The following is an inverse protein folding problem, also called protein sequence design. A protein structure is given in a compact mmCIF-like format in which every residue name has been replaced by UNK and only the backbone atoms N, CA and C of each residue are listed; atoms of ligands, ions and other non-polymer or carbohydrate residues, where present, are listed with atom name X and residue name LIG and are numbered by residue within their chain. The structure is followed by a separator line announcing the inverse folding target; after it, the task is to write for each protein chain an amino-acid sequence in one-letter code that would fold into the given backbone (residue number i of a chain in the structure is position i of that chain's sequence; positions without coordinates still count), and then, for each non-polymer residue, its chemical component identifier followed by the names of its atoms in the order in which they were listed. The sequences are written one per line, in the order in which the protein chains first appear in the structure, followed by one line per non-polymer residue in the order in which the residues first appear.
data_IF_598204860344
#
_entry.id   IF_598204860344
#
_cell.length_a   1.000
_cell.length_b   1.000
_cell.length_c   1.000
_cell.angle_alpha   90.00
_cell.angle_beta   90.00
_cell.angle_gamma   90.00
#
_symmetry.space_group_name_H-M   'P 1'
#
loop_
_entity.id
_entity.type
_entity.pdbx_description
1 polymer ?
#
# COMPACT_ATOMS: atom_id res chain seq x y z
N UNK A 1 6.09 10.95 19.89
CA UNK A 1 6.44 9.89 20.81
C UNK A 1 5.11 8.86 20.90
N UNK A 2 3.93 9.28 21.36
CA UNK A 2 3.06 8.66 21.20
C UNK A 2 2.51 7.42 20.59
N UNK A 3 2.44 8.31 19.03
CA UNK A 3 1.59 7.02 18.09
C UNK A 3 2.92 6.16 17.76
N UNK A 4 3.96 6.21 17.31
CA UNK A 4 4.64 5.28 17.33
C UNK A 4 4.80 4.05 18.23
N UNK A 5 4.47 4.51 19.59
CA UNK A 5 4.62 3.24 20.78
C UNK A 5 3.29 2.57 20.87
N UNK A 6 1.74 3.52 20.28
CA UNK A 6 0.92 3.14 20.52
C UNK A 6 0.75 1.44 19.30
N UNK A 7 1.54 1.71 18.00
CA UNK A 7 1.69 0.56 16.93
C UNK A 7 2.78 -0.38 17.47
N UNK A 8 3.49 0.00 18.11
CA UNK A 8 4.25 -1.28 18.53
C UNK A 8 3.32 -1.63 19.78
N UNK A 9 2.95 -1.25 20.75
CA UNK A 9 1.78 -1.49 21.86
C UNK A 9 0.57 -2.96 20.98
N UNK A 10 -0.03 -2.30 19.80
CA UNK A 10 -1.16 -2.95 18.87
C UNK A 10 -0.22 -4.26 18.93
N UNK A 11 0.38 -4.10 18.11
CA UNK A 11 1.53 -5.37 17.66
C UNK A 11 1.23 -6.30 18.48
N UNK A 12 2.44 -5.98 19.90
CA UNK A 12 2.42 -6.66 21.38
C UNK A 12 0.93 -7.23 21.54
N UNK A 13 0.44 -6.70 21.45
CA UNK A 13 -0.82 -7.12 22.22
C UNK A 13 -1.49 -8.02 21.26
N UNK A 14 -1.01 -8.36 20.11
CA UNK A 14 -1.45 -9.65 19.19
C UNK A 14 -0.85 -10.73 19.34
N UNK A 15 0.29 -10.73 20.25
CA UNK A 15 0.75 -11.49 20.98
C UNK A 15 0.22 -12.70 21.66
N UNK A 16 -0.53 -11.41 22.40
CA UNK A 16 -1.76 -12.32 23.84
C UNK A 16 -2.86 -13.80 23.47
N UNK A 17 -2.31 -13.72 21.49
CA UNK A 17 -3.62 -14.68 21.06
C UNK A 17 -3.07 -15.20 20.21
N UNK A 18 -2.00 -15.47 20.49
CA UNK A 18 -0.77 -16.01 19.62
C UNK A 18 -0.99 -17.47 19.38
N UNK A 19 -1.09 -18.48 18.53
CA UNK A 19 -0.84 -19.78 18.44
C UNK A 19 0.54 -19.84 17.64
N UNK A 20 1.51 -21.05 19.06
CA UNK A 20 2.61 -21.39 18.29
C UNK A 20 2.70 -22.52 17.14
N UNK A 21 2.05 -22.00 16.61
CA UNK A 21 1.86 -23.05 14.80
C UNK A 21 2.45 -21.97 14.12
N UNK A 22 3.07 -22.63 13.04
CA UNK A 22 3.18 -22.56 12.05
C UNK A 22 2.37 -21.58 10.70
N UNK A 23 1.32 -22.66 10.86
CA UNK A 23 -0.25 -21.79 10.57
C UNK A 23 -0.34 -20.61 10.90
N UNK A 24 -0.20 -20.45 12.15
CA UNK A 24 -0.66 -19.06 12.98
C UNK A 24 0.56 -17.72 12.52
N UNK A 25 1.64 -18.35 12.34
CA UNK A 25 2.68 -17.19 12.18
C UNK A 25 2.55 -16.82 10.66
N UNK A 26 2.41 -17.62 9.42
CA UNK A 26 2.01 -17.48 8.14
C UNK A 26 0.90 -16.96 8.00
N UNK A 27 -0.52 -17.62 8.29
CA UNK A 27 -1.53 -17.36 7.92
C UNK A 27 -2.96 -17.33 8.92
N UNK A 28 -2.42 -16.88 9.62
CA UNK A 28 -2.84 -16.42 10.91
C UNK A 28 -3.91 -17.60 11.46
N UNK A 29 -3.71 -19.13 11.23
CA UNK A 29 -4.79 -20.11 11.69
C UNK A 29 -6.02 -19.90 10.36
N UNK A 30 -5.77 -19.18 9.39
CA UNK A 30 -7.34 -18.40 8.35
C UNK A 30 -8.62 -17.95 8.80
N UNK A 31 -8.16 -17.56 10.83
CA UNK A 31 -9.68 -17.29 11.33
C UNK A 31 -9.06 -15.65 11.41
N UNK A 32 -8.87 -14.78 10.81
CA UNK A 32 -8.75 -13.50 10.59
C UNK A 32 -10.16 -12.92 10.71
N UNK A 33 -10.27 -11.79 10.96
CA UNK A 33 -11.50 -11.30 10.65
C UNK A 33 -11.73 -9.75 9.81
N UNK A 34 -12.66 -10.34 8.84
CA UNK A 34 -12.59 -9.78 7.49
C UNK A 34 -11.95 -8.15 7.33
N UNK A 35 -12.74 -7.41 7.96
CA UNK A 35 -12.19 -5.97 8.10
C UNK A 35 -10.89 -5.86 8.76
N UNK A 36 -10.27 -6.45 9.26
CA UNK A 36 -8.86 -6.30 9.87
C UNK A 36 -7.89 -7.04 8.44
N UNK A 37 -7.87 -7.63 8.08
CA UNK A 37 -7.59 -8.55 6.76
C UNK A 37 -7.86 -7.36 5.20
N UNK A 38 -8.92 -7.29 5.80
CA UNK A 38 -9.37 -5.80 4.05
C UNK A 38 -8.83 -4.34 4.55
N UNK A 39 -8.55 -4.16 6.00
CA UNK A 39 -8.09 -2.50 6.21
C UNK A 39 -6.08 -3.21 6.04
N UNK A 40 -5.37 -4.15 6.21
CA UNK A 40 -4.23 -4.90 6.21
C UNK A 40 -3.88 -4.74 4.65
N UNK A 41 -4.97 -5.40 3.93
CA UNK A 41 -4.62 -5.73 2.66
C UNK A 41 -5.08 -3.91 1.98
N UNK A 42 -5.60 -3.38 2.53
CA UNK A 42 -5.42 -2.31 1.69
C UNK A 42 -4.31 -0.97 2.15
N UNK A 43 -4.17 -1.24 3.53
CA UNK A 43 -2.56 -0.30 4.01
C UNK A 43 -1.64 -0.65 2.86
N UNK A 44 -1.59 -2.24 2.94
CA UNK A 44 -0.63 -2.83 1.94
C UNK A 44 -0.26 -2.31 0.54
N UNK A 45 -1.32 -2.22 0.08
CA UNK A 45 -1.62 -1.62 -1.28
C UNK A 45 -1.67 -0.13 -1.12
N UNK A 46 -2.16 0.49 -0.69
CA UNK A 46 -2.25 2.03 -0.61
C UNK A 46 -0.30 2.44 0.01
N UNK A 47 0.84 2.28 -0.03
CA UNK A 47 1.83 2.01 0.32
C UNK A 47 2.26 3.54 0.61
N UNK A 48 3.69 3.69 0.15
CA UNK A 48 4.52 5.11 0.24
C UNK A 48 3.88 5.83 -0.93
N UNK A 49 4.00 4.98 -1.97
CA UNK A 49 3.58 5.33 -3.55
C UNK A 49 2.43 6.57 -3.81
N UNK A 50 1.47 6.08 -2.85
CA UNK A 50 0.60 7.12 -2.71
C UNK A 50 0.42 8.59 -1.79
N UNK A 51 1.14 8.59 -1.10
CA UNK A 51 1.78 9.71 -0.81
C UNK A 51 2.47 10.16 -1.35
N UNK A 52 3.70 9.63 -2.11
CA UNK A 52 4.81 10.64 -2.70
C UNK A 52 4.59 10.09 -4.27
N UNK A 53 4.88 9.03 -4.58
CA UNK A 53 4.60 8.91 -6.31
C UNK A 53 3.31 8.84 -7.30
N UNK A 54 2.36 8.79 -6.08
CA UNK A 54 1.14 9.10 -6.88
C UNK A 54 0.88 10.99 -6.67
N UNK A 55 0.97 10.91 -5.90
CA UNK A 55 1.11 12.80 -5.60
C UNK A 55 1.57 13.33 -6.88
N UNK A 56 2.79 12.91 -6.57
CA UNK A 56 3.84 13.70 -7.85
C UNK A 56 2.94 13.56 -9.32
N UNK A 57 2.92 12.11 -9.38
CA UNK A 57 2.84 12.07 -10.82
C UNK A 57 1.07 13.03 -11.03
N UNK A 58 0.13 13.19 -10.10
CA UNK A 58 -0.60 14.20 -10.39
C UNK A 58 -0.63 15.08 -10.58
N UNK A 59 0.68 15.91 -9.60
CA UNK A 59 1.00 16.88 -9.38
C UNK A 59 1.40 17.02 -11.32
N UNK A 60 2.06 16.25 -11.63
CA UNK A 60 2.53 16.54 -13.16
C UNK A 60 1.43 16.09 -14.68
N UNK A 61 0.71 15.95 -14.39
CA UNK A 61 -0.37 15.13 -15.27
C UNK A 61 -2.06 15.81 -15.22
N UNK A 62 -2.09 16.48 -14.15
CA UNK A 62 -3.66 16.71 -13.89
C UNK A 62 -4.54 15.67 -13.91
N UNK A 63 -5.82 16.31 -14.47
CA UNK A 63 -7.45 15.72 -14.33
C UNK A 63 -7.27 14.17 -14.81
N UNK A 64 -5.91 13.99 -15.88
CA UNK A 64 -5.97 12.67 -16.66
C UNK A 64 -6.01 11.35 -15.48
N UNK A 65 -5.23 11.99 -14.11
CA UNK A 65 -4.96 10.72 -13.31
C UNK A 65 -5.65 10.00 -12.92
N UNK A 66 -7.57 10.42 -12.86
CA UNK A 66 -8.45 9.79 -12.48
C UNK A 66 -8.72 8.52 -13.30
N UNK A 67 -8.01 8.43 -14.85
CA UNK A 67 -8.22 7.16 -15.42
C UNK A 67 -7.53 6.19 -14.45
N UNK A 68 -6.31 6.33 -14.03
CA UNK A 68 -5.57 5.19 -13.33
C UNK A 68 -6.13 5.05 -12.30
N UNK A 69 -6.89 5.59 -11.37
CA UNK A 69 -7.69 5.07 -10.41
C UNK A 69 -8.64 4.06 -10.51
N UNK A 70 -9.61 5.34 -11.60
CA UNK A 70 -10.66 4.13 -12.45
C UNK A 70 -10.59 2.91 -12.49
N UNK A 71 -9.55 2.94 -13.88
CA UNK A 71 -9.20 1.77 -14.11
C UNK A 71 -8.31 0.51 -13.24
N UNK A 72 -7.61 0.88 -12.22
CA UNK A 72 -7.08 0.04 -11.44
C UNK A 72 -8.16 -0.59 -10.87
N UNK A 73 -8.76 0.74 -9.93
CA UNK A 73 -9.96 -0.04 -9.55
C UNK A 73 -10.79 -0.94 -9.85
N UNK A 74 -11.19 -0.85 -10.99
CA UNK A 74 -12.15 -2.11 -11.96
C UNK A 74 -11.17 -3.28 -11.98
N UNK A 75 -10.06 -3.30 -12.12
CA UNK A 75 -8.82 -4.36 -12.27
C UNK A 75 -8.90 -5.59 -11.08
N UNK A 76 -8.79 -4.47 -9.55
CA UNK A 76 -9.06 -4.93 -8.43
C UNK A 76 -10.43 -5.32 -8.37
N UNK A 77 -11.28 -5.15 -8.73
CA UNK A 77 -12.87 -5.76 -8.46
C UNK A 77 -12.40 -6.78 -9.08
N UNK A 78 -12.23 -7.23 -10.03
CA UNK A 78 -12.19 -8.58 -11.14
C UNK A 78 -11.24 -9.80 -10.34
N UNK A 79 -10.46 -8.65 -9.82
CA UNK A 79 -9.01 -9.93 -8.78
C UNK A 79 -9.59 -10.22 -7.89
N UNK A 80 -10.95 -9.54 -7.13
CA UNK A 80 -11.10 -9.94 -5.84
C UNK A 80 -12.46 -10.68 -5.94
N UNK A 81 -13.27 -10.84 -7.40
CA UNK A 81 -14.40 -11.53 -7.57
C UNK A 81 -14.37 -12.96 -7.94
N UNK A 82 -12.79 -13.00 -9.29
CA UNK A 82 -12.67 -14.33 -9.43
C UNK A 82 -10.85 -14.52 -8.87
N UNK A 83 -9.94 -14.44 -9.28
CA UNK A 83 -8.51 -14.18 -8.85
C UNK A 83 -8.28 -14.53 -7.37
N UNK A 84 -8.72 -13.53 -6.58
CA UNK A 84 -8.57 -13.87 -5.24
C UNK A 84 -9.78 -15.17 -4.97
N UNK A 85 -10.79 -15.36 -5.15
CA UNK A 85 -11.90 -16.48 -4.95
C UNK A 85 -11.50 -17.87 -5.57
N UNK A 86 -10.36 -18.24 -6.42
CA UNK A 86 -9.59 -19.50 -6.84
C UNK A 86 -8.18 -19.20 -6.02
N UNK A 87 -7.53 -18.50 -6.09
CA UNK A 87 -6.00 -18.15 -5.05
C UNK A 87 -7.08 -18.89 -3.63
N UNK A 88 -7.97 -18.12 -2.59
CA UNK A 88 -8.70 -19.26 -1.64
C UNK A 88 -9.26 -20.56 -1.45
N UNK A 89 -9.86 -20.63 -2.66
CA UNK A 89 -10.41 -22.13 -2.36
C UNK A 89 -9.22 -22.97 -2.93
N UNK A 90 -8.18 -23.03 -3.54
CA UNK A 90 -7.09 -23.77 -3.76
C UNK A 90 -5.79 -23.82 -2.79
N UNK A 91 -6.28 -22.23 -1.76
CA UNK A 91 -5.04 -22.60 -0.80
C UNK A 91 -5.62 -23.19 0.56
N UNK A 92 -7.19 -22.77 0.58
CA UNK A 92 -7.67 -23.71 1.82
C UNK A 92 -7.53 -25.40 1.06
N UNK A 93 -7.94 -26.21 0.28
CA UNK A 93 -8.52 -27.11 -0.26
C UNK A 93 -7.11 -28.16 -0.10
N UNK A 94 -5.79 -27.26 -0.75
CA UNK A 94 -4.41 -28.06 -0.94
C UNK A 94 -3.27 -27.78 0.29
N UNK A 95 -3.78 -26.69 1.61
CA UNK A 95 -3.61 -26.02 2.83
C UNK A 95 -2.08 -25.25 2.44
N UNK A 96 -1.87 -25.15 1.51
CA UNK A 96 -0.96 -24.05 0.95
C UNK A 96 -0.86 -22.72 1.80
N UNK A 97 0.10 -22.26 2.23
CA UNK A 97 0.33 -21.13 2.68
C UNK A 97 0.82 -19.61 1.90
N UNK A 98 1.70 -19.95 0.32
CA UNK A 98 2.59 -18.99 0.11
C UNK A 98 1.77 -18.91 -1.69
N UNK A 99 1.46 -17.94 -2.03
CA UNK A 99 1.36 -17.94 -3.73
C UNK A 99 2.52 -18.79 -4.64
N UNK A 100 3.57 -18.62 -4.17
CA UNK A 100 4.60 -19.35 -4.88
C UNK A 100 3.95 -20.98 -4.57
N UNK A 101 3.56 -21.73 -3.60
CA UNK A 101 3.13 -22.98 -3.35
C UNK A 101 1.64 -23.32 -4.23
N UNK A 102 1.04 -22.44 -4.79
CA UNK A 102 0.01 -22.60 -5.22
C UNK A 102 0.20 -22.58 -6.91
N UNK A 103 1.53 -22.00 -7.84
CA UNK A 103 1.92 -22.46 -9.12
C UNK A 103 2.24 -23.71 -9.34
N UNK A 104 2.62 -24.62 -8.76
CA UNK A 104 2.87 -25.98 -8.30
C UNK A 104 2.04 -27.01 -7.77
N UNK A 105 1.71 -27.98 -8.76
CA UNK A 105 1.21 -29.19 -7.45
C UNK A 105 2.43 -30.04 -6.66
N UNK A 106 3.17 -29.96 -7.17
CA UNK A 106 4.92 -30.73 -6.85
C UNK A 106 5.25 -29.87 -5.87
N UNK A 107 5.38 -30.49 -4.38
CA UNK A 107 6.66 -29.80 -3.39
C UNK A 107 7.21 -29.46 -3.96
N UNK A 108 8.38 -28.66 -3.69
CA UNK A 108 9.88 -28.30 -4.69
C UNK A 108 10.02 -27.87 -5.87
N UNK A 109 8.97 -27.93 -6.47
CA UNK A 109 8.99 -27.97 -7.90
C UNK A 109 9.90 -27.07 -8.30
N UNK A 110 10.59 -26.63 -9.76
CA UNK A 110 11.43 -25.75 -10.17
C UNK A 110 10.38 -24.58 -10.41
N UNK A 111 9.48 -24.66 -10.58
CA UNK A 111 8.86 -23.51 -11.13
C UNK A 111 8.27 -22.65 -9.92
N UNK A 112 7.63 -23.42 -8.59
CA UNK A 112 7.71 -22.61 -7.78
C UNK A 112 8.43 -21.96 -6.76
N UNK A 113 10.13 -22.72 -6.94
CA UNK A 113 10.94 -22.62 -6.16
C UNK A 113 11.49 -21.18 -7.32
N UNK A 114 11.28 -20.89 -8.78
CA UNK A 114 11.60 -19.70 -9.99
C UNK A 114 10.62 -18.64 -9.00
N UNK A 115 9.25 -19.38 -9.15
CA UNK A 115 7.98 -17.88 -8.78
C UNK A 115 8.90 -17.61 -6.89
N UNK A 116 9.28 -18.38 -6.11
CA UNK A 116 9.38 -17.66 -4.93
C UNK A 116 10.74 -17.06 -5.16
N UNK A 117 11.60 -17.18 -6.08
CA UNK A 117 13.20 -16.30 -6.05
C UNK A 117 12.81 -15.37 -6.72
N UNK A 118 12.02 -15.37 -7.75
CA UNK A 118 12.00 -13.65 -8.26
C UNK A 118 10.88 -12.94 -7.46
N UNK A 119 10.01 -13.62 -6.73
CA UNK A 119 8.74 -12.44 -5.81
C UNK A 119 9.78 -11.85 -4.62
N UNK A 120 10.35 -13.25 -4.27
CA UNK A 120 11.84 -12.35 -2.92
C UNK A 120 12.81 -11.21 -3.60
N UNK A 121 13.33 -11.42 -5.15
CA UNK A 121 13.87 -10.42 -5.48
C UNK A 121 13.41 -8.70 -5.37
N UNK A 122 11.92 -9.16 -6.03
CA UNK A 122 11.11 -7.78 -6.73
C UNK A 122 10.41 -7.54 -5.80
N UNK A 123 10.20 -8.20 -4.23
CA UNK A 123 9.64 -7.71 -3.20
C UNK A 123 10.49 -7.06 -2.48
N UNK A 124 11.94 -7.49 -2.35
CA UNK A 124 13.20 -6.88 -1.37
C UNK A 124 13.15 -5.41 -1.99
N UNK A 125 13.45 -5.26 -3.87
CA UNK A 125 13.56 -3.71 -4.06
C UNK A 125 12.28 -3.23 -3.77
N UNK A 126 11.69 -3.67 -3.99
CA UNK A 126 9.86 -2.78 -3.34
C UNK A 126 10.05 -2.23 -2.16
N UNK A 127 10.34 -2.99 -1.11
CA UNK A 127 10.44 -2.68 0.23
C UNK A 127 11.34 -1.38 0.39
N UNK A 128 13.18 -1.84 -0.39
CA UNK A 128 13.72 -0.84 -0.30
C UNK A 128 13.28 0.55 -0.90
N UNK A 129 12.00 0.38 -1.92
CA UNK A 129 11.58 2.01 -2.39
C UNK A 129 11.23 2.46 -1.09
N UNK A 130 10.09 1.62 -0.50
CA UNK A 130 9.09 2.27 0.27
C UNK A 130 10.07 2.99 1.70
N UNK A 131 11.03 1.99 2.36
CA UNK A 131 11.80 2.88 3.13
C UNK A 131 12.28 4.56 3.01
N UNK A 132 12.45 4.27 1.32
CA UNK A 132 13.43 5.77 0.75
C UNK A 132 12.21 6.37 0.57
N UNK A 133 10.99 6.09 0.16
CA UNK A 133 10.21 7.08 0.44
C UNK A 133 9.97 7.48 1.79
N UNK A 134 9.95 6.89 2.53
CA UNK A 134 9.67 7.27 4.33
C UNK A 134 11.21 8.34 4.65
N UNK A 135 12.02 8.06 4.01
CA UNK A 135 13.22 8.97 4.28
C UNK A 135 13.13 10.22 3.83
N UNK A 136 12.65 10.49 1.79
CA UNK A 136 12.42 11.37 1.50
C UNK A 136 11.02 11.89 2.28
N UNK A 137 10.54 12.03 3.20
CA UNK A 137 9.70 12.44 3.21
C UNK A 137 9.63 13.18 4.81
N UNK A 138 10.75 12.36 5.64
CA UNK A 138 11.81 12.66 6.87
C UNK A 138 12.69 13.86 6.56
N UNK A 139 13.73 13.83 5.36
CA UNK A 139 14.28 14.84 4.83
C UNK A 139 13.11 16.15 4.90
N UNK A 140 12.23 16.21 3.76
CA UNK A 140 11.30 17.22 3.44
C UNK A 140 11.12 17.83 4.36
N UNK A 141 10.88 17.51 5.68
CA UNK A 141 9.73 17.83 6.99
C UNK A 141 11.02 18.19 8.04
N UNK A 142 11.51 17.44 8.39
CA UNK A 142 12.46 17.41 9.37
C UNK A 142 13.95 17.97 9.14
N UNK A 143 14.35 18.17 7.60
CA UNK A 143 15.66 18.04 7.59
C UNK A 143 16.75 17.36 7.85
N UNK A 144 16.30 16.06 8.23
CA UNK A 144 17.09 14.88 8.40
C UNK A 144 17.47 14.47 7.10
N UNK A 145 18.62 13.74 7.41
CA UNK A 145 18.95 12.85 6.07
C UNK A 145 18.07 11.77 5.50
N UNK A 146 18.26 11.80 4.71
CA UNK A 146 17.23 10.32 3.87
C UNK A 146 17.46 9.17 4.92
N UNK A 147 19.11 8.83 4.83
CA UNK A 147 19.65 7.58 5.14
C UNK A 147 19.30 7.28 6.81
N UNK A 148 19.21 8.54 7.60
CA UNK A 148 18.55 8.28 8.76
C UNK A 148 16.92 7.99 8.75
N UNK A 149 16.37 8.16 7.85
CA UNK A 149 14.83 8.16 8.01
C UNK A 149 14.74 6.22 7.31
N UNK A 150 15.35 5.73 6.12
CA UNK A 150 15.69 4.68 5.66
C UNK A 150 16.26 3.31 7.01
N UNK A 151 17.43 4.05 7.80
CA UNK A 151 17.81 3.34 8.90
C UNK A 151 16.57 3.11 9.96
N UNK A 152 15.75 4.51 10.32
CA UNK A 152 14.69 4.13 11.43
C UNK A 152 13.30 3.04 10.86
N UNK A 153 13.38 3.36 9.97
CA UNK A 153 12.20 2.30 9.51
C UNK A 153 12.78 1.17 9.37
N UNK A 154 13.69 0.82 8.39
CA UNK A 154 14.26 -0.69 8.92
C UNK A 154 14.38 -1.23 10.05
N UNK A 155 14.77 -0.67 11.13
CA UNK A 155 15.12 -1.41 12.33
C UNK A 155 13.66 -1.55 13.01
N UNK A 156 12.52 -0.50 12.91
CA UNK A 156 11.38 -0.76 12.91
C UNK A 156 10.48 -1.83 12.34
N UNK A 157 10.45 -1.79 10.86
CA UNK A 157 10.17 -3.44 10.00
C UNK A 157 10.42 -4.51 10.78
N UNK A 158 12.11 -5.03 10.74
CA UNK A 158 12.50 -5.60 11.40
C UNK A 158 12.20 -6.23 12.83
N UNK A 159 11.54 -5.03 13.75
CA UNK A 159 11.71 -5.82 14.64
C UNK A 159 10.53 -6.36 15.24
N UNK A 160 9.44 -5.24 14.86
CA UNK A 160 8.05 -5.85 14.75
C UNK A 160 7.79 -6.90 13.55
N UNK A 161 7.82 -7.44 12.73
CA UNK A 161 8.00 -8.78 12.00
C UNK A 161 8.45 -9.79 12.41
N UNK A 162 9.44 -9.55 13.39
CA UNK A 162 10.33 -10.45 14.18
C UNK A 162 9.37 -11.04 15.39
N UNK A 163 8.91 -10.61 15.94
CA UNK A 163 7.77 -10.51 17.15
C UNK A 163 6.64 -10.86 16.81
N UNK A 164 5.71 -11.37 15.75
CA UNK A 164 4.69 -11.50 15.91
C UNK A 164 4.02 -11.84 14.60
N UNK A 165 4.56 -12.19 13.21
CA UNK A 165 4.06 -12.77 12.11
C UNK A 165 3.05 -11.98 11.59
N UNK A 166 2.41 -12.59 10.81
CA UNK A 166 1.06 -11.74 10.34
C UNK A 166 0.01 -11.33 11.08
N UNK A 167 -0.20 -12.36 11.61
CA UNK A 167 -1.03 -11.31 12.71
C UNK A 167 -0.79 -10.74 13.29
N UNK A 168 0.56 -9.88 13.89
CA UNK A 168 0.89 -8.74 14.54
C UNK A 168 0.76 -7.82 13.17
N UNK A 169 1.37 -7.86 12.29
CA UNK A 169 1.19 -7.33 10.77
C UNK A 169 0.18 -6.50 10.68
N UNK A 170 -1.14 -7.72 10.35
CA UNK A 170 -2.75 -7.15 10.04
C UNK A 170 -2.80 -6.37 11.10
N UNK A 171 -2.83 -6.82 12.47
CA UNK A 171 -3.08 -5.72 13.43
C UNK A 171 -2.68 -4.62 13.42
N UNK A 172 -1.14 -4.21 13.40
CA UNK A 172 -0.69 -2.78 13.46
C UNK A 172 -1.11 -1.66 11.72
N UNK A 173 -1.37 -2.54 10.85
CA UNK A 173 -1.64 -2.65 9.53
C UNK A 173 -3.17 -1.41 9.79
N UNK A 174 -3.90 -2.02 10.25
CA UNK A 174 -5.33 -1.74 10.57
C UNK A 174 -4.91 -0.23 11.33
N UNK A 175 -4.64 -0.28 12.40
CA UNK A 175 -4.35 0.92 13.14
C UNK A 175 -3.23 1.77 12.57
N UNK A 176 -2.86 1.66 11.30
CA UNK A 176 -1.90 2.44 11.13
C UNK A 176 -2.74 2.99 9.62
N UNK A 177 -3.88 2.08 8.81
CA UNK A 177 -4.82 2.65 7.96
C UNK A 177 -6.03 3.40 8.66
N UNK A 178 -6.03 3.54 10.36
CA UNK A 178 -6.70 4.78 10.85
C UNK A 178 -6.02 5.64 10.41
N UNK A 179 -5.07 5.90 11.07
CA UNK A 179 -3.85 7.39 11.06
C UNK A 179 -3.64 7.83 9.57
N UNK A 180 -3.61 6.93 8.14
CA UNK A 180 -3.68 7.42 7.16
C UNK A 180 -4.76 7.99 7.01
N UNK A 181 -6.03 7.41 6.98
CA UNK A 181 -7.31 8.02 6.70
C UNK A 181 -7.49 9.31 7.44
N UNK A 182 -7.50 9.85 8.24
CA UNK A 182 -7.46 11.07 9.18
C UNK A 182 -6.42 12.19 8.93
N UNK A 183 -5.21 11.80 8.59
CA UNK A 183 -4.11 12.43 8.17
C UNK A 183 -4.15 12.97 6.49
N UNK A 184 -4.93 12.04 5.99
CA UNK A 184 -5.53 12.63 4.23
C UNK A 184 -6.82 13.13 4.37
N UNK A 185 -7.53 12.83 5.01
CA UNK A 185 -8.92 13.90 5.52
C UNK A 185 -8.46 15.11 5.55
N UNK A 186 -7.49 15.49 6.69
CA UNK A 186 -7.25 16.53 7.60
C UNK A 186 -6.45 17.69 6.23
N UNK A 187 -5.60 16.64 5.76
CA UNK A 187 -4.89 17.86 4.48
C UNK A 187 -5.34 18.21 3.70
N UNK A 188 -6.60 17.30 3.31
CA UNK A 188 -7.08 17.37 2.05
C UNK A 188 -8.02 18.38 1.98
N UNK A 189 -8.96 18.56 3.04
CA UNK A 189 -9.61 19.79 3.89
C UNK A 189 -9.15 21.00 3.88
N UNK A 190 -7.79 21.15 4.26
CA UNK A 190 -6.97 22.44 4.25
C UNK A 190 -6.72 22.60 3.30
N UNK A 191 -6.26 21.57 2.34
CA UNK A 191 -5.34 22.27 1.03
C UNK A 191 -6.90 23.01 -0.26
N UNK A 192 -7.57 21.95 0.38
CA UNK A 192 -8.86 22.29 -1.17
C UNK A 192 -9.21 23.97 -0.11
N UNK A 193 -8.99 24.59 1.26
CA UNK A 193 -9.39 25.64 1.86
C UNK A 193 -8.33 26.91 1.04
N UNK A 194 -7.17 26.08 1.12
CA UNK A 194 -6.23 27.35 0.28
C UNK A 194 -6.21 27.87 -0.83
N UNK A 195 -6.75 26.62 -1.93
CA UNK A 195 -7.00 26.24 -3.33
C UNK A 195 -8.34 27.33 -3.91
N UNK A 196 -8.98 27.89 -2.81
CA UNK A 196 -10.32 28.11 -2.92
C UNK A 196 -11.36 27.39 -3.60
N UNK A 197 -11.36 26.24 -3.24
CA UNK A 197 -12.36 25.19 -3.03
C UNK A 197 -11.84 24.21 -4.64
N UNK A 198 -13.27 23.85 -5.14
CA UNK A 198 -13.04 23.06 -6.41
C UNK A 198 -12.97 23.89 -7.61
N UNK A 199 -13.63 25.37 -7.90
CA UNK A 199 -13.55 26.20 -8.87
C UNK A 199 -12.08 26.52 -8.57
N UNK A 200 -11.57 27.35 -7.55
CA UNK A 200 -10.27 27.65 -6.77
C UNK A 200 -9.18 26.67 -7.71
N UNK A 201 -9.29 25.65 -7.30
CA UNK A 201 -8.41 24.55 -7.93
C UNK A 201 -8.40 24.62 -9.35
N UNK A 202 -9.63 24.11 -10.43
CA UNK A 202 -9.95 24.38 -11.68
C UNK A 202 -9.16 25.47 -12.55
N UNK A 203 -9.52 26.57 -11.90
CA UNK A 203 -9.22 27.88 -12.18
C UNK A 203 -7.33 27.95 -12.19
N UNK A 204 -7.34 27.78 -10.85
CA UNK A 204 -5.37 27.55 -10.65
C UNK A 204 -4.62 26.32 -11.86
N UNK A 205 -5.57 25.23 -12.19
CA UNK A 205 -4.29 24.34 -13.02
C UNK A 205 -4.68 24.88 -14.31
N UNK A 206 -6.00 25.57 -14.56
CA UNK A 206 -5.92 25.87 -16.60
C UNK A 206 -5.38 26.99 -15.89
N UNK A 207 -5.05 28.22 -15.81
CA UNK A 207 -4.20 29.17 -15.75
C UNK A 207 -2.61 28.99 -15.48
N UNK A 208 -2.21 27.75 -15.38
CA UNK A 208 -1.28 27.37 -15.51
C UNK A 208 -0.65 26.17 -16.96
N UNK A 209 -1.44 25.40 -17.06
CA UNK A 209 -1.39 24.81 -18.35
C UNK A 209 -2.96 24.37 -18.83
N UNK A 210 -3.67 24.51 -20.17
CA UNK A 210 -4.63 23.92 -20.79
C UNK A 210 -4.71 22.52 -20.05
N UNK A 211 -3.53 21.37 -20.54
CA UNK A 211 -3.42 20.28 -20.48
C UNK A 211 -3.91 19.54 -19.13
N UNK A 212 -3.45 20.37 -17.47
CA UNK A 212 -4.03 19.50 -16.67
C UNK A 212 -5.37 19.41 -16.42
N UNK A 213 -6.29 19.99 -17.06
CA UNK A 213 -7.89 20.36 -16.77
C UNK A 213 -8.00 19.27 -17.62
N UNK A 214 -7.61 18.94 -18.82
CA UNK A 214 -7.80 17.45 -19.81
C UNK A 214 -8.22 16.33 -18.67
N UNK A 215 -9.15 15.52 -19.52
CA UNK A 215 -9.28 14.30 -18.88
C UNK A 215 -8.76 13.58 -19.37
N UNK A 216 -8.19 13.35 -20.66
CA UNK A 216 -7.42 12.61 -21.37
C UNK A 216 -5.88 13.32 -21.82
N UNK A 217 -4.41 12.73 -21.39
CA UNK A 217 -3.81 13.15 -22.06
C UNK A 217 -3.18 13.30 -23.64
N UNK A 218 -2.99 14.80 -24.07
CA UNK A 218 -2.91 14.67 -25.04
C UNK A 218 -1.86 14.15 -26.02
N UNK A 219 -0.84 13.44 -25.75
CA UNK A 219 0.35 13.09 -26.24
C UNK A 219 0.67 11.66 -25.88
N UNK A 220 -0.47 10.50 -25.82
CA UNK A 220 -0.08 9.16 -26.28
C UNK A 220 0.37 8.55 -26.70
N UNK A 221 1.35 7.80 -27.02
CA UNK A 221 1.83 7.15 -28.10
C UNK A 221 1.37 6.30 -28.41
N UNK A 222 0.60 5.63 -27.74
CA UNK A 222 -0.07 4.41 -28.18
C UNK A 222 -1.95 4.37 -27.86
N UNK A 223 -2.21 5.65 -27.58
CA UNK A 223 -3.44 6.43 -27.77
C UNK A 223 -4.24 6.31 -26.24
N UNK A 224 -5.35 6.24 -25.64
CA UNK A 224 -5.80 6.99 -24.57
C UNK A 224 -6.28 4.94 -24.10
N UNK A 225 -6.55 4.49 -25.33
CA UNK A 225 -7.17 3.08 -24.93
C UNK A 225 -6.70 2.42 -24.32
N UNK A 226 -5.38 1.97 -24.78
CA UNK A 226 -4.13 1.39 -24.29
C UNK A 226 -3.75 1.92 -22.96
N UNK A 227 -3.56 2.92 -23.16
CA UNK A 227 -3.03 3.48 -21.87
C UNK A 227 -3.75 3.39 -20.54
N UNK A 228 -5.13 3.98 -20.57
CA UNK A 228 -6.42 2.82 -19.85
C UNK A 228 -6.18 1.70 -19.56
N UNK A 229 -6.34 0.77 -20.67
CA UNK A 229 -6.23 -0.41 -20.43
C UNK A 229 -4.53 -1.11 -19.81
N UNK A 230 -3.99 0.01 -20.03
CA UNK A 230 -2.28 -0.98 -18.91
C UNK A 230 -3.27 -0.69 -17.38
N UNK A 231 -3.45 0.21 -17.13
CA UNK A 231 -4.06 0.11 -15.79
C UNK A 231 -4.85 -0.55 -14.68
N UNK A 232 -5.75 -0.41 -16.51
CA UNK A 232 -6.33 -1.96 -15.88
C UNK A 232 -5.55 -3.70 -15.63
N UNK A 233 -4.82 -3.43 -16.47
CA UNK A 233 -3.93 -5.18 -16.03
C UNK A 233 -3.07 -4.62 -14.70
N UNK A 234 -2.72 -3.11 -14.68
CA UNK A 234 -1.88 -2.83 -12.98
C UNK A 234 -2.87 -3.05 -11.95
N UNK A 235 -4.01 -2.89 -12.04
CA UNK A 235 -4.86 -3.23 -10.90
C UNK A 235 -5.50 -5.04 -10.57
N UNK A 236 -5.45 -5.62 -12.19
CA UNK A 236 -5.81 -6.82 -11.48
C UNK A 236 -4.73 -7.82 -11.90
N UNK A 237 -2.87 -6.94 -11.54
CA UNK A 237 -1.69 -7.95 -11.28
C UNK A 237 -1.59 -7.72 -9.71
N UNK A 238 -2.59 -6.90 -8.83
CA UNK A 238 -2.28 -7.05 -7.73
C UNK A 238 -2.88 -8.50 -7.05
N UNK A 239 -3.45 -9.34 -7.83
CA UNK A 239 -3.71 -10.95 -7.53
C UNK A 239 -2.11 -11.72 -7.81
N UNK A 240 -0.94 -11.47 -8.62
CA UNK A 240 0.16 -11.78 -8.22
C UNK A 240 0.94 -11.34 -7.29
N UNK A 241 0.57 -10.76 -6.36
CA UNK A 241 1.56 -9.60 -5.35
C UNK A 241 1.56 -10.74 -3.63
N UNK A 242 2.33 -11.28 -3.29
CA UNK A 242 2.24 -12.16 -2.50
C UNK A 242 2.23 -11.40 -1.62
N UNK A 243 2.52 -10.33 -1.13
CA UNK A 243 2.05 -9.52 0.49
C UNK A 243 0.44 -8.74 0.33
N UNK A 244 -0.08 -9.11 -0.48
CA UNK A 244 -1.57 -8.57 -0.52
C UNK A 244 -2.19 -9.92 -0.72
N UNK A 245 -1.37 -11.11 -1.13
CA UNK A 245 -2.33 -12.26 -1.35
C UNK A 245 -2.03 -13.18 -0.37
N UNK A 246 -1.72 -12.92 0.82
CA UNK A 246 -1.38 -13.54 2.06
C UNK A 246 -2.40 -12.93 2.86
N UNK A 247 -2.96 -11.82 2.63
CA UNK A 247 -3.86 -11.14 3.42
C UNK A 247 -5.31 -11.81 3.06
N UNK A 248 -5.48 -12.06 1.91
CA UNK A 248 -6.68 -13.20 1.07
C UNK A 248 -6.67 -14.17 1.72
N UNK A 249 -5.25 -15.12 1.87
CA UNK A 249 -5.22 -16.56 2.43
C UNK A 249 -5.44 -16.06 4.34
N UNK A 250 -5.00 -15.57 5.29
CA UNK A 250 -5.95 -15.62 6.36
C UNK A 250 -7.90 -15.71 6.37
N UNK A 251 -8.17 -15.89 5.22
CA UNK A 251 -9.82 -15.33 5.09
C UNK A 251 -10.17 -17.21 5.09
N UNK A 252 -10.88 -17.63 6.05
CA UNK A 252 -11.20 -18.84 6.00
C UNK A 252 -12.71 -19.58 4.84
N UNK A 253 -13.28 -18.10 4.59
CA UNK A 253 -14.61 -18.83 3.87
C UNK A 253 -14.71 -18.01 2.88
N UNK A 254 -15.64 -18.08 1.44
CA UNK A 254 -16.38 -17.35 0.73
C UNK A 254 -16.73 -16.13 1.49
N UNK A 255 -17.31 -16.23 2.30
CA UNK A 255 -18.54 -15.35 2.80
C UNK A 255 -17.05 -14.17 3.36
N UNK A 256 -16.38 -14.57 4.49
CA UNK A 256 -14.69 -13.37 4.88
C UNK A 256 -14.30 -13.16 3.37
N UNK A 257 -14.08 -13.20 2.31
CA UNK A 257 -13.55 -12.86 1.34
C UNK A 257 -14.54 -11.57 0.82
N UNK A 258 -15.30 -11.90 0.24
CA UNK A 258 -16.63 -11.02 0.15
C UNK A 258 -16.38 -9.86 1.08
N UNK A 259 -17.01 -10.65 2.03
CA UNK A 259 -17.02 -8.59 3.45
C UNK A 259 -15.81 -7.68 3.39
N UNK A 260 -14.66 -8.57 3.34
CA UNK A 260 -13.01 -8.05 3.17
C UNK A 260 -13.31 -7.51 1.82
N UNK A 261 -13.53 -8.23 0.66
CA UNK A 261 -13.65 -7.16 -0.77
C UNK A 261 -14.72 -5.94 -0.35
N UNK A 262 -15.54 -5.71 -0.20
CA UNK A 262 -16.44 -4.69 0.75
C UNK A 262 -15.80 -3.15 1.42
N UNK A 263 -15.47 -4.05 2.47
CA UNK A 263 -14.52 -3.42 3.51
C UNK A 263 -13.43 -3.04 2.63
N UNK A 264 -12.41 -3.07 1.54
CA UNK A 264 -11.23 -3.16 1.40
C UNK A 264 -11.94 -1.59 0.21
N UNK A 265 -13.18 -1.91 -0.53
CA UNK A 265 -12.90 -1.10 -1.46
C UNK A 265 -13.77 0.32 -0.61
N UNK A 266 -14.71 0.36 0.14
CA UNK A 266 -15.09 1.38 1.45
C UNK A 266 -14.21 2.14 1.86
N UNK A 267 -12.98 1.25 1.74
CA UNK A 267 -11.65 2.57 1.92
C UNK A 267 -10.53 2.89 1.58
N UNK A 268 -10.65 2.07 0.09
CA UNK A 268 -9.70 2.34 -1.48
C UNK A 268 -10.08 3.71 -2.02
N UNK A 269 -11.41 3.08 -2.04
CA UNK A 269 -11.94 4.56 -3.01
C UNK A 269 -11.87 5.88 -2.24
N UNK A 270 -12.14 6.30 -1.23
CA UNK A 270 -12.21 7.63 -0.58
C UNK A 270 -11.10 7.73 -0.38
N UNK A 271 -10.16 7.09 -0.49
CA UNK A 271 -8.46 7.43 -0.48
C UNK A 271 -7.39 8.00 -1.40
N UNK A 272 -8.00 7.14 -2.55
CA UNK A 272 -7.70 7.31 -4.18
C UNK A 272 -8.03 8.82 -4.20
N UNK A 273 -9.14 9.41 -4.30
CA UNK A 273 -9.79 10.10 -4.34
C UNK A 273 -9.00 11.73 -3.57
N UNK A 274 -8.74 11.53 -1.83
CA UNK A 274 -8.13 12.33 -1.28
C UNK A 274 -7.12 12.13 -1.29
N UNK A 275 -6.11 11.78 -2.10
CA UNK A 275 -4.98 11.42 -2.91
C UNK A 275 -4.70 12.43 -3.84
N UNK A 276 -5.83 11.98 -5.16
CA UNK A 276 -5.99 12.88 -6.08
C UNK A 276 -5.86 14.42 -5.65
N UNK A 277 -7.27 15.01 -5.03
CA UNK A 277 -7.07 16.00 -4.77
C UNK A 277 -5.96 17.13 -3.74
N UNK A 278 -5.30 15.79 -3.16
CA UNK A 278 -4.00 17.20 -2.45
C UNK A 278 -2.85 16.84 -3.70
N UNK A 279 -3.10 15.98 -4.32
CA UNK A 279 -1.36 15.90 -5.34
C UNK A 279 -2.44 17.06 -6.42
N UNK A 280 -3.24 17.51 -6.82
CA UNK A 280 -3.77 19.00 -7.86
C UNK A 280 -4.01 19.91 -7.17
N UNK A 281 -4.22 20.27 -5.72
CA UNK A 281 -3.84 21.31 -5.12
C UNK A 281 -2.69 21.44 -4.59
N UNK A 282 -1.86 20.80 -4.64
CA UNK A 282 -0.46 20.87 -4.26
C UNK A 282 0.36 21.23 -5.60
N UNK A 283 -0.23 20.99 -7.08
CA UNK A 283 0.13 21.71 -8.26
C UNK A 283 0.05 23.17 -8.14
N UNK A 284 -1.21 23.60 -7.80
CA UNK A 284 -1.94 24.36 -7.86
C UNK A 284 -0.74 26.04 -6.56
N UNK A 285 -0.30 25.26 -5.79
CA UNK A 285 0.42 25.87 -4.53
C UNK A 285 1.32 25.94 -5.18
N UNK A 286 2.39 24.64 -5.40
CA UNK A 286 3.62 25.32 -5.46
C UNK A 286 4.10 24.92 -7.49
N UNK A 287 4.47 26.43 -7.62
CA UNK A 287 4.65 26.51 -9.26
C UNK A 287 5.76 26.44 -9.67
N UNK A 288 7.12 26.73 -8.95
CA UNK A 288 8.44 26.44 -9.22
C UNK A 288 8.79 25.20 -9.93
N UNK A 289 9.26 25.95 -11.40
CA UNK A 289 10.21 24.79 -12.05
C UNK A 289 10.82 23.90 -11.31
N UNK A 290 11.79 24.27 -9.90
CA UNK A 290 12.45 23.80 -9.51
C UNK A 290 12.16 22.61 -8.53
N UNK A 291 10.32 22.80 -8.16
CA UNK A 291 9.55 22.02 -7.32
C UNK A 291 9.91 20.35 -7.43
N UNK A 292 10.54 19.43 -6.64
CA UNK A 292 10.11 18.04 -7.08
C UNK A 292 8.60 17.89 -6.18
N UNK A 293 7.84 17.28 -7.28
CA UNK A 293 6.47 16.75 -7.27
C UNK A 293 6.13 15.92 -6.77
N UNK A 294 7.15 14.98 -6.31
CA UNK A 294 6.43 13.74 -4.91
C UNK A 294 6.45 14.76 -3.50
N UNK A 295 7.20 15.81 -3.33
CA UNK A 295 7.13 16.57 -2.41
C UNK A 295 6.15 17.14 -2.02
N UNK A 296 4.94 16.86 -3.14
CA UNK A 296 3.29 17.82 -2.70
C UNK A 296 2.75 17.84 -1.63
N UNK A 297 2.61 16.79 -1.31
CA UNK A 297 2.05 15.79 -0.01
C UNK A 297 3.14 16.50 1.05
N UNK A 298 4.21 16.56 1.58
CA UNK A 298 4.98 17.02 2.73
C UNK A 298 5.22 18.61 2.72
N UNK A 299 5.18 18.88 1.75
CA UNK A 299 5.09 20.29 1.62
C UNK A 299 4.16 21.55 1.96
N UNK A 300 2.87 20.38 0.85
CA UNK A 300 1.55 21.43 1.40
C UNK A 300 1.36 21.37 2.99
N UNK A 301 1.53 19.80 4.00
CA UNK A 301 1.17 19.79 4.71
C UNK A 301 2.34 20.67 5.97
N UNK A 302 3.57 21.35 5.50
CA UNK A 302 4.30 22.00 6.83
C UNK A 302 4.05 23.53 6.05
N UNK A 303 3.57 23.68 4.93
CA UNK A 303 2.97 25.20 4.83
C UNK A 303 1.84 25.75 5.23
N UNK A 304 0.88 24.61 5.03
CA UNK A 304 -0.95 24.79 5.71
C UNK A 304 -0.84 24.50 7.51
N UNK A 305 -0.17 23.46 7.75
CA UNK A 305 -0.94 22.92 9.04
C UNK A 305 0.52 23.46 10.22
N UNK A 306 -0.43 23.26 11.71
CA UNK A 306 0.73 23.77 12.47
C UNK A 306 1.71 22.71 13.07
N UNK A 307 2.47 22.67 13.87
CA UNK A 307 3.44 21.37 14.30
C UNK A 307 2.77 20.52 14.57
N UNK A 308 2.00 20.30 15.13
CA UNK A 308 1.14 18.90 16.06
C UNK A 308 0.52 18.20 14.47
N UNK A 309 -0.32 18.72 13.58
CA UNK A 309 -0.37 18.02 12.58
C UNK A 309 0.42 17.51 11.21
N UNK A 310 1.03 18.63 11.43
CA UNK A 310 2.47 17.94 10.43
C UNK A 310 3.20 16.62 10.84
N UNK A 311 3.51 16.81 12.63
CA UNK A 311 3.35 15.83 12.80
C UNK A 311 2.65 14.22 12.56
N UNK A 312 1.31 14.24 12.46
CA UNK A 312 0.18 13.14 11.91
C UNK A 312 0.44 13.06 10.53
N UNK A 313 0.78 13.86 9.89
CA UNK A 313 1.29 13.50 8.26
C UNK A 313 1.84 13.11 8.28
N UNK A 314 3.56 12.85 8.68
CA UNK A 314 4.71 12.67 8.94
C UNK A 314 4.32 10.89 9.67
N UNK A 315 3.45 11.20 10.23
CA UNK A 315 2.81 9.53 11.16
C UNK A 315 2.30 8.80 9.85
N UNK A 316 1.56 9.32 8.96
CA UNK A 316 0.64 8.92 7.94
C UNK A 316 1.48 7.86 6.74
N UNK A 317 2.39 8.95 6.69
CA UNK A 317 3.31 9.06 5.44
C UNK A 317 4.54 7.48 5.87
N UNK A 318 5.14 7.73 6.82
CA UNK A 318 5.62 6.47 7.80
C UNK A 318 4.31 5.35 8.11
N UNK A 319 3.00 5.19 8.46
CA UNK A 319 2.63 4.52 8.25
C UNK A 319 2.03 3.42 7.30
N UNK A 320 1.84 4.25 6.18
CA UNK A 320 2.05 3.79 4.93
C UNK A 320 3.06 3.03 4.44
N UNK A 321 4.38 3.50 4.66
CA UNK A 321 5.73 3.08 4.09
C UNK A 321 5.62 1.50 4.98
N UNK A 322 5.69 1.79 6.18
CA UNK A 322 5.91 0.86 7.05
C UNK A 322 4.88 -0.63 6.86
N UNK A 323 3.50 -0.26 6.51
CA UNK A 323 2.51 -1.40 6.54
C UNK A 323 3.13 -2.09 5.15
N UNK A 324 3.68 -1.59 4.18
CA UNK A 324 3.84 -2.02 3.16
C UNK A 324 5.32 -2.66 3.08
N UNK A 325 6.25 -2.32 3.51
CA UNK A 325 7.43 -3.33 4.25
C UNK A 325 7.49 -3.92 4.94
N UNK A 326 6.95 -4.09 5.85
CA UNK A 326 6.70 -5.02 7.06
C UNK A 326 5.73 -6.30 6.32
N UNK A 327 4.93 -6.23 5.34
CA UNK A 327 4.09 -6.96 4.31
C UNK A 327 4.87 -7.46 3.55
N UNK A 328 6.10 -6.91 3.25
CA UNK A 328 7.15 -7.59 2.00
C UNK A 328 7.94 -8.36 2.23
N UNK A 329 8.43 -8.22 3.61
CA UNK A 329 9.42 -8.82 4.45
C UNK A 329 8.66 -10.09 5.20
N UNK A 330 8.09 -10.32 5.16
CA UNK A 330 6.49 -11.16 5.80
C UNK A 330 6.61 -11.90 4.21
N UNK A 331 5.68 -11.60 3.30
CA UNK A 331 5.81 -12.52 2.54
C UNK A 331 7.16 -12.92 1.90
N UNK A 332 8.32 -12.16 1.88
CA UNK A 332 9.92 -12.60 1.95
C UNK A 332 9.65 -14.10 2.06
N UNK A 333 9.48 -14.30 3.75
CA UNK A 333 9.90 -14.81 5.22
C UNK A 333 8.53 -16.28 4.37
N UNK A 334 7.99 -16.34 4.31
CA UNK A 334 6.61 -17.12 3.23
C UNK A 334 7.08 -18.01 3.10
N UNK A 335 7.72 -17.25 1.68
CA UNK A 335 7.85 -17.63 -0.13
C UNK A 335 9.12 -18.71 0.77
N UNK A 336 10.38 -18.07 0.92
CA UNK A 336 11.50 -19.04 1.66
C UNK A 336 11.62 -19.99 2.47
N UNK A 337 10.96 -20.03 3.74
CA UNK A 337 10.08 -21.32 4.20
C UNK A 337 9.74 -21.78 3.89
N UNK A 338 8.66 -21.67 2.92
CA UNK A 338 7.96 -22.50 2.10
C UNK A 338 8.25 -23.22 0.93
N UNK A 339 9.29 -22.81 0.60
CA UNK A 339 9.98 -23.33 -0.68
C UNK A 339 11.34 -24.64 -0.16
N UNK A 340 11.97 -24.31 1.14
CA UNK A 340 12.94 -24.85 1.62
C UNK A 340 11.81 -26.10 2.88
N UNK A 341 11.19 -26.15 3.43
CA UNK A 341 10.41 -26.61 4.61
C UNK A 341 9.74 -28.00 2.91
N UNK A 342 9.69 -27.75 1.52
CA UNK A 342 9.71 -29.14 1.02
C UNK A 342 10.57 -29.69 1.09
N UNK A 343 12.11 -29.49 0.92
CA UNK A 343 13.36 -30.49 1.31
C UNK A 343 13.53 -31.08 2.34
N UNK A 344 12.79 -30.54 3.56
CA UNK A 344 13.01 -31.71 4.72
C UNK A 344 11.80 -32.74 4.93
N UNK A 345 10.99 -32.59 4.20
CA UNK A 345 9.76 -33.56 4.08
C UNK A 345 10.07 -34.75 3.59
N UNK A 346 10.99 -34.78 2.72
CA UNK A 346 11.22 -35.61 1.33
C UNK A 346 13.14 -36.03 1.84
N UNK A 347 13.46 -36.11 3.19
CA UNK A 347 14.78 -36.35 2.98
C UNK A 347 14.54 -37.64 4.48
#
# INVERSE_FOLDING_TARGET
MCIRDSFAAVGLSSIRVKENTTDDYLVAGRGMHPGLAALSAVSTWNSGYMFIGFIGFTYTIGYSVIWIGLASTIGQIVAWIWLYKFIQEQANERGVRSLSSLVSRVSGAPEAKLAAALSVLFLSVYAAAQLTSGGKALFAMMGWSELIGILIGFILVVAYCYAGGIRASIWTDAAQSCVMIVGSVLLCWVAMGEVGGFNGLHDGLNSQNENLTNMFPPDLKLGVTLWVFAFFLGGLGVAGQPQVVSRVMTLGTDRDRKEAMIWFFVWQTPFILLMLIIGLASRVTFTSSDFDPELGLPMMAMETLGPFWVGLILASIFAATMSTADSQVLACTCLLYTSDAADEITG
#
